data_IF_215417152092
#
_entry.id   IF_215417152092
#
_cell.length_a   1.000
_cell.length_b   1.000
_cell.length_c   1.000
_cell.angle_alpha   90.00
_cell.angle_beta   90.00
_cell.angle_gamma   90.00
#
_symmetry.space_group_name_H-M   'P 1'
#
loop_
_entity.id
_entity.type
_entity.pdbx_description
1 polymer ?
#
# COMPACT_ATOMS: atom_id res chain seq x y z
N UNK A 1 -5.54 2.74 5.29
CA UNK A 1 -5.49 4.05 6.29
C UNK A 1 -4.41 3.14 7.68
N UNK A 2 -3.77 3.96 8.07
CA UNK A 2 -2.97 3.94 9.16
C UNK A 2 -3.20 4.36 10.69
N UNK A 3 -3.20 3.11 11.21
CA UNK A 3 -4.11 3.15 13.26
C UNK A 3 -2.65 3.04 14.05
N UNK A 4 -3.05 3.68 15.53
CA UNK A 4 -2.16 3.24 16.40
C UNK A 4 -2.30 2.30 16.76
N UNK A 5 -1.50 1.59 17.75
CA UNK A 5 -1.49 0.19 18.76
C UNK A 5 -2.97 -0.18 19.09
N UNK A 6 -3.73 1.28 19.84
CA UNK A 6 -5.08 0.58 20.29
C UNK A 6 -5.96 0.79 19.63
N UNK A 7 -5.84 1.23 18.46
CA UNK A 7 -6.70 1.53 17.12
C UNK A 7 -6.85 -0.05 16.95
N UNK A 8 -5.95 -0.58 16.22
CA UNK A 8 -5.76 -1.88 15.74
C UNK A 8 -6.31 -2.70 16.54
N UNK A 9 -5.68 -2.77 18.00
CA UNK A 9 -6.48 -4.05 18.70
C UNK A 9 -7.63 -4.42 18.52
N UNK A 10 -8.21 -2.59 18.90
CA UNK A 10 -10.14 -2.62 18.80
C UNK A 10 -10.62 -2.77 17.23
N UNK A 11 -9.65 -2.88 16.51
CA UNK A 11 -10.40 -3.24 15.40
C UNK A 11 -10.11 -4.88 14.68
N UNK A 12 -9.03 -5.46 15.18
CA UNK A 12 -8.52 -6.73 14.92
C UNK A 12 -9.06 -7.99 15.89
N UNK A 13 -9.27 -7.30 16.99
CA UNK A 13 -9.18 -8.16 18.09
C UNK A 13 -8.21 -9.16 18.66
N UNK A 14 -6.51 -8.53 18.34
CA UNK A 14 -5.20 -9.37 18.54
C UNK A 14 -4.88 -8.37 19.77
N UNK A 15 -4.63 -9.27 20.96
CA UNK A 15 -3.73 -8.47 21.74
C UNK A 15 -2.70 -7.72 21.60
N UNK A 16 -2.24 -6.49 22.04
CA UNK A 16 -1.07 -6.08 22.20
C UNK A 16 0.32 -7.18 22.01
N UNK A 17 0.25 -8.06 22.90
CA UNK A 17 1.59 -8.90 22.99
C UNK A 17 1.51 -9.98 21.59
N UNK A 18 0.65 -10.23 20.76
CA UNK A 18 0.17 -10.66 19.26
C UNK A 18 1.27 -9.87 18.60
N UNK A 19 0.62 -8.59 18.60
CA UNK A 19 1.15 -7.85 17.79
C UNK A 19 2.48 -7.33 17.86
N UNK A 20 3.15 -7.68 19.34
CA UNK A 20 4.23 -7.56 19.45
C UNK A 20 4.69 -8.81 18.73
N UNK A 21 4.53 -9.83 19.25
CA UNK A 21 5.20 -11.27 18.11
C UNK A 21 4.90 -11.05 16.81
N UNK A 22 4.21 -11.08 16.25
CA UNK A 22 3.88 -10.74 14.89
C UNK A 22 4.88 -9.92 14.10
N UNK A 23 5.43 -8.72 14.89
CA UNK A 23 6.68 -7.99 14.36
C UNK A 23 8.00 -8.21 14.51
N UNK A 24 7.97 -8.94 15.65
CA UNK A 24 9.09 -9.44 16.46
C UNK A 24 9.64 -10.81 15.12
N UNK A 25 8.36 -11.56 14.95
CA UNK A 25 8.81 -13.15 14.69
C UNK A 25 9.42 -12.95 12.84
N UNK A 26 9.09 -11.28 12.40
CA UNK A 26 9.20 -11.32 10.95
C UNK A 26 7.80 -11.90 10.33
N UNK A 27 6.61 -12.06 10.68
CA UNK A 27 5.71 -12.40 10.23
C UNK A 27 4.74 -11.01 9.58
N UNK A 28 4.98 -9.91 10.16
CA UNK A 28 4.42 -8.72 10.02
C UNK A 28 6.01 -7.73 9.57
N UNK A 29 5.87 -7.19 8.28
CA UNK A 29 7.14 -6.86 7.57
C UNK A 29 6.85 -5.48 7.80
N UNK A 30 8.09 -4.67 8.32
CA UNK A 30 8.50 -3.44 8.63
C UNK A 30 8.15 -2.41 6.85
N UNK A 31 7.71 -1.58 7.01
CA UNK A 31 7.11 -0.61 5.86
C UNK A 31 5.92 -1.34 5.12
N UNK A 32 5.60 -2.50 5.62
CA UNK A 32 4.26 -3.25 4.70
C UNK A 32 3.18 -2.95 6.04
N UNK A 33 3.42 -3.83 7.23
CA UNK A 33 2.67 -4.22 8.00
C UNK A 33 2.40 -2.83 8.90
N UNK A 34 3.47 -2.67 9.32
CA UNK A 34 3.52 -1.62 10.23
C UNK A 34 4.60 -0.48 10.09
N UNK A 35 4.76 0.44 10.29
CA UNK A 35 5.60 1.74 10.18
C UNK A 35 6.20 2.36 12.27
N UNK A 36 7.63 2.72 11.71
CA UNK A 36 8.03 3.28 12.63
C UNK A 36 8.30 4.51 12.33
N UNK A 37 7.78 5.74 13.43
CA UNK A 37 7.28 7.11 13.31
C UNK A 37 8.08 7.35 14.08
N UNK A 38 9.22 8.34 14.03
CA UNK A 38 10.69 8.80 14.76
C UNK A 38 11.32 7.51 15.45
N UNK A 39 11.33 7.70 16.58
CA UNK A 39 12.15 6.78 17.20
C UNK A 39 11.35 5.47 18.42
N UNK A 40 9.92 6.15 18.74
CA UNK A 40 8.69 4.76 20.05
C UNK A 40 7.77 5.31 19.35
N UNK A 41 7.14 5.94 18.23
CA UNK A 41 5.81 5.21 17.65
C UNK A 41 5.91 4.59 16.48
N UNK A 42 5.01 3.70 16.54
CA UNK A 42 4.19 2.74 15.76
C UNK A 42 3.16 2.84 15.23
N UNK A 43 2.94 3.23 13.97
CA UNK A 43 1.62 2.78 13.13
C UNK A 43 1.73 1.69 12.76
N UNK A 44 0.13 1.04 12.23
CA UNK A 44 -0.34 -0.40 11.43
C UNK A 44 -0.90 -0.01 10.04
N UNK A 45 -0.21 -0.35 9.14
CA UNK A 45 -1.12 -0.43 7.90
C UNK A 45 -2.17 -1.51 7.84
N UNK A 46 -3.52 -0.74 8.08
CA UNK A 46 -5.37 -1.68 8.79
C UNK A 46 -5.22 -2.50 7.58
N UNK A 47 -5.14 -1.94 5.96
CA UNK A 47 -5.64 -3.01 5.28
C UNK A 47 -4.75 -3.56 4.76
N UNK A 48 -3.60 -3.81 4.91
CA UNK A 48 -2.56 -4.74 4.72
C UNK A 48 -2.71 -6.14 6.02
N UNK A 49 -2.95 -5.23 7.14
CA UNK A 49 -2.95 -6.60 8.58
C UNK A 49 -4.19 -6.99 8.59
N UNK A 50 -5.66 -6.73 8.02
CA UNK A 50 -6.80 -6.97 7.57
C UNK A 50 -6.48 -7.99 6.88
N UNK A 51 -5.59 -7.86 5.56
CA UNK A 51 -5.70 -9.01 3.92
C UNK A 51 -5.35 -9.90 4.70
N UNK A 52 -3.46 -9.82 5.63
CA UNK A 52 -3.00 -10.61 5.95
C UNK A 52 -3.86 -11.87 6.93
N UNK A 53 -4.46 -11.42 7.86
CA UNK A 53 -5.41 -11.84 8.88
C UNK A 53 -6.98 -13.13 8.16
N UNK A 54 -7.34 -12.89 6.97
CA UNK A 54 -8.06 -13.18 5.87
C UNK A 54 -7.20 -14.23 4.69
N UNK A 55 -6.08 -13.85 4.52
CA UNK A 55 -5.27 -14.28 4.05
C UNK A 55 -4.26 -15.51 5.01
N UNK A 56 -4.00 -15.35 5.81
CA UNK A 56 -3.03 -16.01 6.51
C UNK A 56 -2.42 -17.60 6.30
N UNK A 57 -3.44 -18.42 5.73
CA UNK A 57 -2.80 -19.63 5.41
C UNK A 57 -2.77 -19.80 3.93
N UNK A 58 -2.90 -18.42 2.91
CA UNK A 58 -2.72 -18.06 1.76
C UNK A 58 -1.50 -16.79 1.07
N UNK A 59 -0.48 -17.36 1.63
CA UNK A 59 0.30 -16.37 1.65
C UNK A 59 0.77 -15.41 0.33
N UNK A 60 0.64 -16.44 -1.10
CA UNK A 60 0.30 -16.10 -2.63
C UNK A 60 -0.45 -15.19 -2.81
N UNK A 61 -1.78 -14.99 -1.98
CA UNK A 61 -3.25 -13.89 -2.18
C UNK A 61 -2.73 -12.97 -1.65
N UNK A 62 -1.91 -12.78 -0.33
CA UNK A 62 -1.51 -11.84 0.57
C UNK A 62 -0.17 -11.39 -0.10
N UNK A 63 0.83 -11.60 -0.92
CA UNK A 63 1.65 -11.23 -1.49
C UNK A 63 1.51 -10.31 -2.91
N UNK A 64 -0.06 -10.67 -3.17
CA UNK A 64 -0.89 -10.39 -3.98
C UNK A 64 -1.06 -8.42 -3.84
N UNK A 65 -1.60 -8.69 -2.36
CA UNK A 65 -2.24 -7.41 -1.74
C UNK A 65 -1.32 -6.61 -1.78
N UNK A 66 0.06 -7.12 -1.11
CA UNK A 66 1.40 -6.07 -0.99
C UNK A 66 1.60 -5.37 -2.18
N UNK A 67 1.98 -5.88 -3.32
CA UNK A 67 1.71 -5.87 -4.64
C UNK A 67 1.26 -4.57 -4.87
N UNK A 68 -0.22 -5.01 -5.12
CA UNK A 68 -1.08 -3.97 -4.72
C UNK A 68 -1.05 -2.87 -4.34
N UNK A 69 -0.64 -2.78 -2.98
CA UNK A 69 -0.77 -1.53 -2.15
C UNK A 69 0.94 -0.57 -2.64
N UNK A 70 1.89 -1.80 -2.83
CA UNK A 70 3.19 -1.05 -3.37
C UNK A 70 2.84 -0.19 -4.83
N UNK A 71 2.58 -1.00 -5.53
CA UNK A 71 2.03 0.08 -6.98
C UNK A 71 1.02 0.67 -6.88
N UNK A 72 0.02 1.02 -5.73
CA UNK A 72 -1.08 2.11 -5.57
C UNK A 72 -0.12 3.22 -5.34
N UNK A 73 0.78 3.33 -4.32
CA UNK A 73 1.72 4.37 -3.90
C UNK A 73 1.63 5.37 -4.96
N UNK A 74 1.81 6.96 -4.41
CA UNK A 74 2.02 7.77 -5.15
C UNK A 74 3.57 7.70 -5.73
N UNK A 75 4.60 7.55 -4.86
CA UNK A 75 5.91 7.04 -5.73
C UNK A 75 5.97 6.16 -6.63
N UNK A 76 5.04 5.31 -6.79
CA UNK A 76 4.93 4.19 -7.84
C UNK A 76 4.60 4.78 -9.08
N UNK A 77 3.54 6.01 -8.85
CA UNK A 77 2.53 6.26 -10.03
C UNK A 77 3.43 6.50 -11.20
N UNK A 78 3.70 5.63 -12.36
CA UNK A 78 3.85 6.47 -13.83
C UNK A 78 3.91 7.98 -13.56
N UNK A 79 5.07 8.83 -13.81
CA UNK A 79 4.60 9.96 -14.05
C UNK A 79 4.11 10.21 -15.45
N UNK A 80 2.83 10.96 -15.47
CA UNK A 80 1.75 11.12 -16.47
C UNK A 80 2.84 11.77 -17.54
N UNK A 81 3.51 10.91 -18.42
CA UNK A 81 3.80 11.85 -19.85
C UNK A 81 2.69 12.66 -20.45
N UNK A 82 3.27 14.00 -20.30
CA UNK A 82 2.20 14.68 -21.00
C UNK A 82 2.29 14.66 -22.43
N UNK A 83 1.13 13.60 -22.90
CA UNK A 83 1.07 13.78 -24.54
C UNK A 83 1.07 15.01 -25.00
N UNK A 84 1.55 15.48 -25.44
CA UNK A 84 1.34 17.02 -26.65
C UNK A 84 0.35 16.45 -27.30
N UNK A 85 -0.28 17.76 -27.52
CA UNK A 85 -1.50 17.73 -28.10
C UNK A 85 -1.53 17.22 -29.53
N UNK A 86 -3.31 16.31 -29.76
CA UNK A 86 -3.21 16.29 -30.91
C UNK A 86 -3.23 17.55 -31.75
N UNK A 87 -2.50 16.64 -33.38
CA UNK A 87 -2.21 17.74 -34.44
C UNK A 87 -3.52 18.53 -34.77
N UNK A 88 -3.86 19.91 -34.39
CA UNK A 88 -4.55 20.31 -35.38
C UNK A 88 -4.40 20.16 -36.85
N UNK A 89 -5.71 20.29 -37.11
CA UNK A 89 -5.67 20.36 -38.96
C UNK A 89 -4.78 21.47 -39.73
N UNK A 90 -4.35 20.41 -40.85
CA UNK A 90 -3.25 21.01 -41.65
C UNK A 90 -4.41 21.22 -42.73
N UNK A 91 -4.59 22.40 -42.75
CA UNK A 91 -5.23 23.19 -44.06
C UNK A 91 -4.44 22.85 -44.99
N UNK A 92 -4.75 22.38 -46.35
CA UNK A 92 -4.29 22.43 -47.61
C UNK A 92 -5.27 23.26 -48.58
N UNK A 93 -4.49 24.42 -48.73
CA UNK A 93 -4.93 24.77 -49.83
C UNK A 93 -3.92 24.12 -51.11
N UNK A 94 -4.53 24.79 -52.04
CA UNK A 94 -3.65 25.20 -53.02
C UNK A 94 -3.45 24.01 -54.21
N UNK A 95 -3.74 24.29 -55.62
CA UNK A 95 -3.40 23.72 -56.98
C UNK A 95 -3.93 22.92 -57.35
N UNK A 96 -4.63 22.61 -58.57
CA UNK A 96 -4.54 23.24 -59.48
C UNK A 96 -5.95 23.18 -60.48
#
# INVERSE_FOLDING_TARGET
MFSNKQEIIQKIGLSASTLKRLRLSGQWIENIHWVRVGSRKIVYNHDLVMDWLVNQHDPNSHQKAIENYLTSLPSNKPKKSGRKPSPVQAVKGGGK
#
